data_IF_630694875917
#
_entry.id   IF_630694875917
#
_cell.length_a   1.000
_cell.length_b   1.000
_cell.length_c   1.000
_cell.angle_alpha   90.00
_cell.angle_beta   90.00
_cell.angle_gamma   90.00
#
_symmetry.space_group_name_H-M   'P 1'
#
loop_
_entity.id
_entity.type
_entity.pdbx_description
1 polymer ?
#
# COMPACT_ATOMS: atom_id res chain seq x y z
N UNK A 1 -62.04 0.07 32.29
CA UNK A 1 -62.11 0.91 32.69
C UNK A 1 -61.00 2.22 32.32
N UNK A 2 -61.56 3.34 31.43
CA UNK A 2 -61.47 4.32 31.87
C UNK A 2 -60.33 5.11 32.39
N UNK A 3 -59.48 5.93 31.59
CA UNK A 3 -59.94 7.16 30.59
C UNK A 3 -58.34 7.55 30.06
N UNK A 4 -58.74 8.23 28.84
CA UNK A 4 -58.35 9.49 27.98
C UNK A 4 -58.03 10.33 28.98
N UNK A 5 -56.98 11.47 28.17
CA UNK A 5 -57.73 12.27 27.36
C UNK A 5 -55.77 13.41 27.21
N UNK A 6 -55.39 13.73 26.20
CA UNK A 6 -55.55 15.41 25.14
C UNK A 6 -55.40 15.52 24.00
N UNK A 7 -55.59 15.64 23.07
CA UNK A 7 -55.06 16.60 21.32
C UNK A 7 -55.20 17.96 21.60
N UNK A 8 -54.60 18.96 21.44
CA UNK A 8 -55.06 20.35 21.12
C UNK A 8 -54.46 20.17 19.47
N UNK A 9 -56.08 20.86 18.87
CA UNK A 9 -55.69 21.18 17.67
C UNK A 9 -55.99 22.90 17.12
N UNK A 10 -55.29 23.77 16.49
CA UNK A 10 -55.78 25.12 16.01
C UNK A 10 -55.98 25.31 14.96
N UNK A 11 -56.94 25.67 14.43
CA UNK A 11 -57.36 26.24 12.95
C UNK A 11 -57.38 27.52 12.90
N UNK A 12 -56.80 28.43 11.68
CA UNK A 12 -57.26 29.53 11.09
C UNK A 12 -58.01 29.11 9.90
N UNK A 13 -58.70 29.92 9.47
CA UNK A 13 -59.45 30.56 8.52
C UNK A 13 -59.91 31.70 8.13
N UNK A 14 -60.44 31.56 6.81
CA UNK A 14 -61.03 32.99 5.78
C UNK A 14 -60.12 34.19 5.64
N UNK A 15 -60.26 34.83 4.74
CA UNK A 15 -61.14 35.15 3.67
C UNK A 15 -61.02 35.70 1.86
N UNK A 16 -61.98 35.33 1.15
CA UNK A 16 -62.09 35.50 -0.03
C UNK A 16 -61.96 37.07 -0.52
N UNK A 17 -61.69 37.96 -1.76
CA UNK A 17 -62.56 38.48 -3.01
C UNK A 17 -61.73 38.20 -3.89
N UNK A 18 -62.35 37.67 -4.81
CA UNK A 18 -63.25 38.09 -5.83
C UNK A 18 -63.16 38.55 -6.74
N UNK A 19 -62.93 37.83 -8.45
CA UNK A 19 -63.68 39.06 -9.69
C UNK A 19 -62.50 39.41 -10.92
N UNK A 20 -62.22 39.57 -12.14
CA UNK A 20 -63.18 39.68 -13.23
C UNK A 20 -62.17 39.56 -14.18
N UNK A 21 -62.88 39.15 -15.23
CA UNK A 21 -62.29 38.78 -16.79
C UNK A 21 -61.76 40.67 -17.85
N UNK A 22 -60.88 39.89 -18.46
CA UNK A 22 -61.59 40.25 -20.18
C UNK A 22 -60.40 39.83 -20.94
N UNK A 23 -60.94 39.41 -22.37
CA UNK A 23 -60.04 39.36 -23.03
C UNK A 23 -59.71 40.38 -24.60
N UNK A 24 -58.53 39.92 -24.82
CA UNK A 24 -58.42 40.70 -26.59
C UNK A 24 -57.03 40.80 -26.99
N UNK A 25 -56.22 39.64 -27.71
CA UNK A 25 -55.81 39.42 -29.32
C UNK A 25 -54.70 40.57 -29.80
N UNK A 26 -53.89 40.22 -30.58
CA UNK A 26 -53.53 40.74 -32.06
C UNK A 26 -52.32 41.12 -31.85
N UNK A 27 -51.14 40.90 -32.47
CA UNK A 27 -51.03 40.65 -33.70
C UNK A 27 -49.43 39.97 -34.39
N UNK A 28 -49.47 39.70 -35.14
CA UNK A 28 -48.16 38.78 -35.92
C UNK A 28 -47.58 39.83 -36.53
N UNK A 29 -45.84 39.73 -36.29
CA UNK A 29 -44.88 39.98 -38.56
C UNK A 29 -43.89 39.40 -37.53
N UNK A 30 -43.96 38.58 -39.22
CA UNK A 30 -42.94 37.55 -39.51
C UNK A 30 -41.96 38.18 -39.77
N UNK A 31 -40.67 37.24 -39.40
CA UNK A 31 -39.25 36.91 -40.57
C UNK A 31 -38.24 35.59 -39.63
N UNK A 32 -37.74 34.98 -41.17
CA UNK A 32 -37.45 33.82 -40.77
C UNK A 32 -35.85 33.67 -40.61
N UNK A 33 -35.09 32.63 -40.49
CA UNK A 33 -34.01 32.25 -39.21
C UNK A 33 -32.22 32.70 -39.43
N UNK A 34 -32.00 33.40 -38.26
CA UNK A 34 -30.20 33.49 -38.04
C UNK A 34 -29.62 32.24 -37.32
N UNK A 35 -28.69 31.80 -38.03
CA UNK A 35 -27.42 30.93 -37.81
C UNK A 35 -26.75 31.42 -36.57
N UNK A 36 -26.80 31.03 -35.89
CA UNK A 36 -25.60 31.72 -34.38
C UNK A 36 -24.81 30.20 -34.49
N UNK A 37 -23.69 30.57 -35.00
CA UNK A 37 -22.77 29.75 -34.34
C UNK A 37 -22.79 29.70 -33.14
N UNK A 38 -23.11 29.06 -31.92
CA UNK A 38 -22.48 28.60 -30.76
C UNK A 38 -21.08 27.89 -30.76
N UNK A 39 -20.08 28.35 -30.54
CA UNK A 39 -18.65 27.81 -30.45
C UNK A 39 -18.23 26.74 -29.51
N UNK A 40 -17.67 25.93 -29.05
CA UNK A 40 -17.77 24.75 -28.50
C UNK A 40 -17.53 25.35 -26.95
N UNK A 41 -17.67 25.45 -25.93
CA UNK A 41 -17.35 25.54 -24.67
C UNK A 41 -16.10 24.92 -24.43
N UNK A 42 -14.70 24.79 -24.93
CA UNK A 42 -13.94 23.85 -24.01
C UNK A 42 -14.20 24.13 -22.32
N UNK A 43 -14.59 23.05 -21.97
CA UNK A 43 -14.56 22.64 -20.64
C UNK A 43 -12.98 23.26 -20.42
N UNK A 44 -12.98 24.32 -19.72
CA UNK A 44 -11.49 24.24 -18.85
C UNK A 44 -11.78 23.45 -17.64
N UNK A 45 -11.59 22.29 -17.99
CA UNK A 45 -11.46 21.42 -17.20
C UNK A 45 -10.10 21.34 -16.27
N UNK A 46 -10.50 22.04 -15.48
CA UNK A 46 -8.91 21.93 -13.93
C UNK A 46 -9.71 20.51 -13.05
N UNK A 47 -9.08 19.13 -13.88
CA UNK A 47 -9.13 18.32 -13.11
C UNK A 47 -8.10 18.59 -11.62
N UNK A 48 -8.59 18.10 -10.87
CA UNK A 48 -8.44 18.00 -9.43
C UNK A 48 -7.82 17.51 -8.83
N UNK A 49 -6.76 16.99 -8.79
CA UNK A 49 -5.93 15.79 -7.91
C UNK A 49 -6.88 15.44 -6.62
N UNK A 50 -6.84 14.11 -6.07
CA UNK A 50 -7.48 13.79 -4.99
C UNK A 50 -6.58 14.57 -3.74
N UNK A 51 -7.46 14.72 -3.12
CA UNK A 51 -6.58 14.95 -1.42
C UNK A 51 -6.69 14.50 -0.84
N UNK A 52 -7.09 12.91 -0.87
CA UNK A 52 -6.89 12.26 -0.23
C UNK A 52 -5.53 10.90 -0.36
N UNK A 53 -4.74 10.52 0.39
CA UNK A 53 -4.13 9.31 0.16
C UNK A 53 -4.71 8.15 -0.17
N UNK A 54 -3.89 7.52 -1.49
CA UNK A 54 -4.56 6.35 -2.21
C UNK A 54 -3.36 5.39 -2.18
N UNK A 55 -4.34 4.11 -2.00
CA UNK A 55 -2.62 3.05 -2.37
C UNK A 55 -3.64 1.82 -2.85
N UNK A 56 -2.59 0.89 -3.00
CA UNK A 56 -3.37 -0.33 -3.44
C UNK A 56 -4.59 -0.59 -2.58
N UNK A 57 -5.54 -1.82 -3.44
CA UNK A 57 -7.02 -1.87 -2.92
C UNK A 57 -8.11 -0.77 -2.92
N UNK A 58 -7.46 0.59 -2.81
CA UNK A 58 -8.27 1.50 -3.03
C UNK A 58 -9.38 1.55 -3.80
N UNK A 59 -10.72 2.41 -4.02
CA UNK A 59 -11.61 2.01 -5.29
C UNK A 59 -12.65 3.32 -4.95
N UNK A 60 -12.83 3.92 -6.07
CA UNK A 60 -13.50 5.03 -6.27
C UNK A 60 -13.39 6.19 -7.10
N UNK A 61 -14.27 7.34 -7.58
CA UNK A 61 -13.88 8.59 -7.75
C UNK A 61 -12.79 9.22 -7.49
N UNK A 62 -12.10 9.36 -6.74
CA UNK A 62 -10.86 10.03 -6.25
C UNK A 62 -9.76 9.05 -7.32
N UNK A 63 -9.74 7.40 -6.90
CA UNK A 63 -8.72 6.66 -7.88
C UNK A 63 -8.71 7.00 -9.59
N UNK A 64 -10.45 6.97 -9.77
CA UNK A 64 -10.65 8.01 -11.43
C UNK A 64 -9.74 9.06 -12.10
N UNK A 65 -10.33 9.70 -10.84
CA UNK A 65 -9.45 11.30 -11.20
C UNK A 65 -8.18 11.10 -11.29
N UNK A 66 -7.27 10.00 -10.16
CA UNK A 66 -5.90 10.09 -10.60
C UNK A 66 -5.58 9.61 -11.30
N UNK A 67 -6.62 8.62 -12.25
CA UNK A 67 -6.10 7.23 -13.43
C UNK A 67 -6.05 8.25 -14.50
N UNK A 68 -7.19 9.10 -14.64
CA UNK A 68 -7.21 10.40 -15.72
C UNK A 68 -5.82 11.34 -15.67
N UNK A 69 -5.61 11.97 -14.36
CA UNK A 69 -4.61 12.44 -14.62
C UNK A 69 -3.18 12.04 -15.02
N UNK A 70 -2.97 10.74 -14.58
CA UNK A 70 -1.78 9.98 -15.02
C UNK A 70 -1.81 9.59 -16.39
N UNK A 71 -2.93 9.39 -16.92
CA UNK A 71 -3.14 9.00 -18.52
C UNK A 71 -2.52 10.64 -19.35
N UNK A 72 -3.01 11.93 -18.71
CA UNK A 72 -2.21 12.70 -19.13
C UNK A 72 -1.24 13.09 -18.75
N UNK A 73 -0.32 12.60 -17.96
CA UNK A 73 1.06 12.64 -18.25
C UNK A 73 1.96 11.69 -18.68
N UNK A 74 0.82 10.86 -19.83
CA UNK A 74 1.26 10.05 -21.06
C UNK A 74 1.77 8.29 -20.74
N UNK A 75 0.78 8.22 -19.22
CA UNK A 75 0.59 6.89 -18.71
C UNK A 75 -0.21 6.12 -19.94
N UNK A 76 -0.44 4.90 -20.16
CA UNK A 76 -1.57 4.00 -20.42
C UNK A 76 -2.05 3.03 -19.34
N UNK A 77 -2.88 3.49 -18.75
CA UNK A 77 -3.43 3.02 -17.52
C UNK A 77 -5.19 3.08 -17.93
N UNK A 78 -5.74 1.99 -17.53
CA UNK A 78 -7.41 1.80 -17.22
C UNK A 78 -7.91 2.41 -16.48
N UNK A 79 -9.03 3.37 -16.47
CA UNK A 79 -9.63 4.43 -15.77
C UNK A 79 -11.12 3.26 -15.39
N UNK A 80 -10.56 2.47 -14.35
CA UNK A 80 -11.51 1.34 -13.37
C UNK A 80 -11.67 2.25 -12.48
N UNK A 81 -11.43 2.75 -11.93
CA UNK A 81 -11.31 3.52 -10.23
C UNK A 81 -10.97 2.75 -9.03
N UNK A 82 -9.86 1.37 -9.91
CA UNK A 82 -9.42 1.09 -8.96
C UNK A 82 -7.86 0.83 -8.34
N UNK A 83 -6.91 1.15 -7.45
CA UNK A 83 -5.63 1.46 -7.40
C UNK A 83 -5.20 0.04 -7.73
N UNK A 84 -5.47 -0.30 -8.83
CA UNK A 84 -4.64 -1.40 -9.39
C UNK A 84 -2.93 -1.40 -9.73
N UNK A 85 -2.43 -3.00 -9.87
CA UNK A 85 -0.93 -2.94 -9.85
C UNK A 85 -0.43 -1.74 -11.21
N UNK A 86 -1.39 -1.23 -12.28
CA UNK A 86 -1.09 -0.40 -13.15
C UNK A 86 -1.34 0.85 -12.87
N UNK A 87 -1.67 1.31 -11.88
CA UNK A 87 -2.11 2.52 -10.93
C UNK A 87 -0.68 2.87 -10.30
N UNK A 88 -0.45 1.27 -9.27
CA UNK A 88 0.46 1.62 -8.29
C UNK A 88 2.33 1.55 -9.11
N UNK A 89 2.10 0.82 -10.71
CA UNK A 89 3.59 1.12 -11.68
C UNK A 89 3.85 2.33 -11.80
N UNK A 90 2.38 2.89 -12.02
CA UNK A 90 3.04 5.08 -12.63
C UNK A 90 3.20 5.19 -11.09
N UNK A 91 2.67 5.37 -10.28
CA UNK A 91 2.82 6.25 -9.21
C UNK A 91 4.26 5.99 -8.61
N UNK A 92 4.82 4.86 -8.84
CA UNK A 92 6.37 4.45 -8.01
C UNK A 92 7.02 4.58 -9.19
N UNK A 93 6.75 4.83 -10.35
CA UNK A 93 7.65 5.09 -11.45
C UNK A 93 7.81 7.22 -11.23
N UNK A 94 6.61 7.59 -10.79
CA UNK A 94 7.38 8.79 -11.15
C UNK A 94 7.62 9.13 -9.71
N UNK A 95 7.53 8.14 -8.32
CA UNK A 95 8.39 8.54 -7.40
C UNK A 95 9.96 8.28 -7.20
N UNK A 96 10.23 7.11 -8.36
CA UNK A 96 12.26 6.88 -8.42
C UNK A 96 12.40 8.05 -9.31
N UNK A 97 11.72 8.69 -10.51
CA UNK A 97 12.31 9.87 -10.73
C UNK A 97 12.69 10.92 -10.11
N UNK A 98 11.96 11.17 -8.40
CA UNK A 98 12.31 12.51 -7.78
C UNK A 98 12.12 11.96 -6.77
N UNK A 99 13.77 12.65 -6.10
CA UNK A 99 14.70 12.07 -5.05
C UNK A 99 13.95 12.29 -3.81
N UNK A 100 13.01 13.68 -3.72
CA UNK A 100 12.04 14.20 -2.65
C UNK A 100 11.56 13.36 -2.34
N UNK A 101 11.11 12.12 -3.12
CA UNK A 101 9.89 11.11 -2.67
C UNK A 101 10.26 10.01 -1.92
N UNK A 102 9.50 8.97 -0.99
CA UNK A 102 9.73 7.90 -0.66
C UNK A 102 8.63 7.05 -1.68
N UNK A 103 9.58 6.03 -2.56
CA UNK A 103 9.78 5.41 -2.77
C UNK A 103 8.40 3.95 -2.53
N UNK A 104 6.89 4.45 -2.63
CA UNK A 104 6.53 3.49 -1.76
C UNK A 104 5.19 2.45 -2.81
N UNK A 105 4.95 3.97 -3.59
CA UNK A 105 3.71 3.14 -4.92
C UNK A 105 2.25 3.73 -4.48
N UNK A 106 2.29 4.39 -2.77
CA UNK A 106 1.24 5.10 -2.43
C UNK A 106 1.32 6.60 -2.75
N UNK A 107 -0.32 6.79 -3.48
CA UNK A 107 -0.23 8.50 -3.90
C UNK A 107 0.18 9.12 -1.98
N UNK A 108 0.57 9.91 -1.87
CA UNK A 108 0.73 11.13 -0.76
C UNK A 108 0.34 12.18 -0.93
N UNK A 109 0.40 13.21 -0.12
CA UNK A 109 0.51 14.49 -0.47
C UNK A 109 1.63 15.13 -1.64
N UNK A 110 2.78 14.66 -0.77
CA UNK A 110 4.08 14.63 -1.61
C UNK A 110 3.79 14.67 -3.15
N UNK A 111 3.20 13.25 -3.14
CA UNK A 111 3.25 12.65 -5.18
C UNK A 111 2.45 13.55 -5.16
N UNK A 112 1.04 13.97 -5.00
CA UNK A 112 0.36 15.02 -5.51
C UNK A 112 0.54 16.43 -5.82
N UNK A 113 1.93 16.40 -5.00
CA UNK A 113 2.70 18.07 -5.64
C UNK A 113 3.43 18.21 -6.49
N UNK A 114 4.17 16.84 -6.50
CA UNK A 114 5.01 16.53 -7.41
C UNK A 114 4.10 16.46 -9.00
N UNK A 115 3.13 15.65 -8.83
CA UNK A 115 2.30 15.25 -10.01
C UNK A 115 1.50 16.82 -10.91
N UNK A 116 1.08 17.69 -9.51
CA UNK A 116 0.43 19.05 -9.51
C UNK A 116 1.39 20.03 -10.61
N UNK A 117 2.77 20.11 -9.84
CA UNK A 117 4.02 20.74 -10.92
C UNK A 117 4.15 20.19 -12.07
N UNK A 118 4.02 18.87 -12.29
CA UNK A 118 4.09 18.13 -13.52
C UNK A 118 3.15 18.15 -14.32
N UNK A 119 2.28 18.57 -14.25
CA UNK A 119 0.69 19.29 -15.63
C UNK A 119 1.02 20.48 -15.52
N UNK A 120 1.80 21.22 -14.67
CA UNK A 120 1.51 23.08 -14.95
C UNK A 120 3.20 23.60 -15.64
N UNK A 121 4.05 22.97 -15.49
CA UNK A 121 5.41 23.08 -15.58
C UNK A 121 5.85 22.36 -16.58
N UNK A 122 6.49 22.65 -17.56
CA UNK A 122 7.49 22.00 -18.92
C UNK A 122 8.91 21.87 -18.19
N UNK A 123 9.16 20.76 -17.32
CA UNK A 123 10.03 20.11 -16.40
C UNK A 123 10.87 19.32 -17.24
N UNK A 124 10.21 19.00 -18.70
CA UNK A 124 11.59 18.66 -19.56
C UNK A 124 11.95 17.30 -19.44
N UNK A 125 12.11 16.66 -18.12
CA UNK A 125 12.94 15.37 -17.95
C UNK A 125 12.18 14.68 -17.30
N UNK A 126 10.79 14.74 -16.84
CA UNK A 126 10.23 13.67 -16.64
C UNK A 126 9.36 12.79 -18.07
N UNK A 127 9.76 11.58 -17.96
CA UNK A 127 9.37 10.61 -19.00
C UNK A 127 8.80 9.01 -18.77
N UNK A 128 7.05 9.17 -18.64
CA UNK A 128 6.50 7.84 -17.81
C UNK A 128 7.47 6.18 -18.15
N UNK A 129 8.08 5.86 -16.79
CA UNK A 129 8.30 4.54 -17.33
C UNK A 129 9.90 4.46 -17.27
N UNK A 130 10.11 5.79 -17.10
CA UNK A 130 11.84 5.96 -16.86
C UNK A 130 12.48 5.50 -15.81
N UNK A 131 11.50 5.93 -14.64
CA UNK A 131 12.02 5.39 -13.53
C UNK A 131 12.15 4.14 -13.26
N UNK A 132 10.87 3.23 -13.52
CA UNK A 132 10.40 1.71 -13.62
C UNK A 132 9.72 1.27 -14.59
N UNK A 133 10.64 0.63 -15.70
CA UNK A 133 10.17 0.31 -16.76
C UNK A 133 9.57 -0.58 -17.10
N UNK A 134 8.09 -0.39 -17.73
CA UNK A 134 7.65 -1.52 -18.23
C UNK A 134 8.45 -2.83 -18.57
N UNK A 135 7.90 -3.72 -17.78
CA UNK A 135 8.43 -5.14 -18.47
C UNK A 135 7.25 -5.89 -19.16
N UNK A 136 7.46 -5.99 -20.69
CA UNK A 136 6.49 -6.36 -21.25
C UNK A 136 6.21 -7.87 -21.53
N UNK A 137 7.22 -8.51 -20.84
CA UNK A 137 7.29 -9.89 -20.66
C UNK A 137 7.31 -10.81 -19.60
N UNK A 138 6.62 -11.09 -19.00
CA UNK A 138 7.01 -12.12 -17.87
C UNK A 138 8.26 -13.06 -17.37
N UNK A 139 9.17 -12.51 -16.76
CA UNK A 139 10.51 -12.74 -15.99
C UNK A 139 10.11 -13.83 -15.40
N UNK A 140 11.27 -14.49 -14.86
CA UNK A 140 10.83 -15.71 -14.12
C UNK A 140 12.48 -16.29 -14.00
N UNK A 141 12.53 -16.54 -12.38
CA UNK A 141 13.79 -17.21 -12.29
C UNK A 141 13.94 -18.15 -12.84
N UNK A 142 15.35 -18.96 -12.39
CA UNK A 142 16.21 -20.26 -12.59
C UNK A 142 14.82 -21.29 -12.54
N UNK A 143 14.01 -21.16 -11.29
CA UNK A 143 13.59 -22.30 -10.83
C UNK A 143 11.97 -21.75 -11.19
N UNK A 144 11.48 -21.04 -12.53
CA UNK A 144 10.14 -20.86 -12.59
C UNK A 144 9.45 -20.01 -12.07
N UNK A 145 9.93 -19.26 -10.55
CA UNK A 145 9.28 -18.39 -9.49
C UNK A 145 9.19 -17.34 -11.08
N UNK A 146 8.00 -16.60 -10.78
CA UNK A 146 7.53 -15.25 -11.46
C UNK A 146 8.40 -13.75 -10.88
N UNK A 147 8.98 -13.07 -11.63
CA UNK A 147 10.07 -12.46 -11.43
C UNK A 147 8.88 -10.96 -11.15
N UNK A 148 8.59 -10.27 -9.94
CA UNK A 148 7.19 -8.82 -9.73
C UNK A 148 8.08 -8.08 -10.61
N UNK A 149 6.94 -7.59 -11.27
CA UNK A 149 7.46 -5.92 -11.79
C UNK A 149 8.01 -4.75 -11.01
N UNK A 150 7.00 -4.30 -10.11
CA UNK A 150 7.35 -3.68 -9.00
C UNK A 150 7.84 -3.80 -7.98
N UNK A 151 9.18 -3.79 -7.53
CA UNK A 151 9.75 -4.71 -6.48
C UNK A 151 9.65 -3.42 -5.42
N UNK A 152 9.04 -2.06 -5.70
CA UNK A 152 9.15 -1.36 -5.15
C UNK A 152 8.05 -1.05 -4.12
N UNK A 153 6.94 -1.61 -4.35
CA UNK A 153 5.71 -1.24 -3.75
C UNK A 153 5.71 -1.75 -2.37
N UNK A 154 5.23 -1.32 -1.42
CA UNK A 154 4.78 -1.50 -0.39
C UNK A 154 4.48 -2.62 0.16
N UNK A 155 3.28 -3.19 -0.85
CA UNK A 155 2.12 -4.32 -0.71
C UNK A 155 2.56 -5.55 -1.63
N UNK A 156 4.14 -5.26 -1.89
CA UNK A 156 4.60 -6.36 -2.82
C UNK A 156 4.43 -7.55 -2.00
N UNK A 157 3.87 -8.52 -2.99
CA UNK A 157 3.99 -10.03 -2.54
C UNK A 157 5.14 -10.73 -2.33
N UNK A 158 6.26 -11.39 -2.01
CA UNK A 158 7.36 -11.69 -2.17
C UNK A 158 7.13 -13.51 -1.53
N UNK A 159 6.86 -14.32 -2.16
CA UNK A 159 7.22 -15.68 -1.32
C UNK A 159 7.83 -16.75 -2.74
N UNK A 160 7.32 -18.03 -2.43
CA UNK A 160 8.17 -19.12 -3.35
C UNK A 160 7.33 -19.27 -4.64
N UNK A 161 5.84 -18.15 -5.21
CA UNK A 161 5.68 -18.08 -6.17
C UNK A 161 5.83 -16.35 -7.31
N UNK A 162 6.65 -15.47 -6.15
CA UNK A 162 6.81 -14.11 -6.85
C UNK A 162 7.90 -14.22 -5.80
N UNK A 163 8.97 -13.36 -6.46
CA UNK A 163 10.58 -13.41 -6.80
C UNK A 163 11.07 -12.20 -7.26
N UNK A 164 11.88 -11.18 -5.94
CA UNK A 164 12.49 -10.46 -6.78
C UNK A 164 13.44 -10.46 -7.81
N UNK A 165 13.64 -8.94 -8.42
CA UNK A 165 14.95 -9.02 -9.53
C UNK A 165 15.90 -9.37 -8.54
N UNK A 166 17.17 -10.12 -9.28
CA UNK A 166 18.47 -10.64 -8.73
C UNK A 166 19.42 -9.02 -8.37
N UNK A 167 19.43 -7.94 -9.40
CA UNK A 167 19.57 -6.62 -8.63
C UNK A 167 18.74 -6.00 -7.72
N UNK A 168 17.85 -6.07 -7.58
CA UNK A 168 17.10 -4.90 -6.25
C UNK A 168 17.63 -5.12 -5.25
N UNK A 169 17.99 -3.70 -4.98
CA UNK A 169 18.57 -2.93 -3.51
C UNK A 169 17.26 -2.12 -3.45
N UNK A 170 16.99 -2.06 -2.29
CA UNK A 170 16.44 -0.25 -2.26
C UNK A 170 17.07 0.62 -2.50
N UNK A 171 17.04 2.21 -2.72
CA UNK A 171 17.44 2.88 -2.50
C UNK A 171 17.48 3.98 -1.23
N UNK A 172 16.75 3.37 -0.19
CA UNK A 172 16.06 3.96 0.56
C UNK A 172 16.28 3.51 2.40
N UNK A 173 17.12 2.37 2.13
CA UNK A 173 18.34 1.48 2.85
C UNK A 173 18.82 2.51 4.16
N UNK A 174 18.28 2.20 5.55
CA UNK A 174 18.71 2.96 6.83
C UNK A 174 18.64 2.24 8.02
N UNK A 175 19.78 2.59 8.99
CA UNK A 175 19.33 1.86 10.43
C UNK A 175 18.35 2.50 11.05
N UNK A 176 17.45 1.86 11.69
CA UNK A 176 16.51 1.96 12.58
C UNK A 176 17.26 2.42 13.62
N UNK A 177 16.42 3.44 14.79
CA UNK A 177 17.34 4.16 16.10
C UNK A 177 16.27 2.89 17.34
N UNK A 178 17.35 1.59 16.88
CA UNK A 178 16.72 0.90 17.74
C UNK A 178 17.58 0.05 18.49
N UNK A 179 17.17 -1.09 19.34
CA UNK A 179 18.34 -2.11 19.93
C UNK A 179 18.67 -3.13 19.09
N UNK A 180 20.16 -3.59 19.06
CA UNK A 180 20.26 -4.69 18.36
C UNK A 180 21.24 -5.98 19.39
N UNK A 181 21.46 -6.94 19.72
CA UNK A 181 22.16 -7.68 20.15
C UNK A 181 23.79 -7.91 19.91
N UNK A 182 23.86 -6.66 18.72
CA UNK A 182 25.78 -7.01 17.76
C UNK A 182 25.11 -5.22 17.86
N UNK A 183 27.10 -4.90 17.59
CA UNK A 183 27.55 -3.79 17.86
C UNK A 183 28.03 -3.51 16.45
N UNK A 184 28.18 -4.52 15.90
CA UNK A 184 28.57 -4.22 14.18
C UNK A 184 27.84 -3.58 13.04
N UNK A 185 28.36 -3.43 12.48
CA UNK A 185 27.84 -2.34 11.34
C UNK A 185 27.65 -3.54 10.00
N UNK A 186 26.39 -4.14 10.21
CA UNK A 186 26.08 -5.18 9.34
C UNK A 186 25.03 -4.45 8.22
N UNK A 187 24.94 -4.92 6.91
CA UNK A 187 23.35 -5.14 6.26
C UNK A 187 22.26 -5.33 7.01
N UNK A 188 22.29 -6.08 8.26
CA UNK A 188 21.39 -7.15 8.17
C UNK A 188 20.30 -6.08 9.47
N UNK A 189 21.65 -5.00 9.87
CA UNK A 189 20.50 -3.91 10.42
C UNK A 189 19.87 -2.82 9.62
N UNK A 190 19.31 -3.00 8.16
CA UNK A 190 19.33 -2.23 7.87
C UNK A 190 17.75 -2.21 7.18
N UNK A 191 16.66 -1.21 6.94
CA UNK A 191 15.55 -1.59 6.25
C UNK A 191 15.22 -0.11 5.85
N UNK A 192 14.10 -0.47 4.71
CA UNK A 192 13.80 0.77 3.97
C UNK A 192 13.25 1.70 5.19
N UNK A 193 13.63 3.02 4.61
CA UNK A 193 13.28 4.22 5.34
C UNK A 193 11.81 4.20 6.21
N UNK A 194 10.67 3.96 5.87
CA UNK A 194 9.05 4.10 5.94
C UNK A 194 8.88 3.08 6.96
N UNK A 195 9.38 2.04 6.48
CA UNK A 195 9.57 0.55 7.84
C UNK A 195 10.01 1.41 8.94
N UNK A 196 11.73 1.23 9.11
CA UNK A 196 12.57 1.57 9.78
C UNK A 196 11.66 3.22 11.24
N UNK A 197 11.32 4.09 10.67
CA UNK A 197 10.38 5.03 11.32
C UNK A 197 9.16 4.52 11.87
N UNK A 198 8.72 3.59 11.24
CA UNK A 198 7.25 2.47 11.84
C UNK A 198 8.19 2.16 12.98
N UNK A 199 9.06 1.02 12.90
CA UNK A 199 9.71 0.07 13.78
C UNK A 199 10.36 1.09 15.10
N UNK A 200 10.96 1.66 14.77
CA UNK A 200 11.46 3.13 16.11
C UNK A 200 10.17 3.10 17.41
N UNK A 201 8.93 3.87 16.10
CA UNK A 201 7.75 3.72 17.22
C UNK A 201 7.14 2.72 17.47
N UNK A 202 7.57 1.88 17.22
CA UNK A 202 6.44 0.38 17.50
C UNK A 202 7.90 -0.02 18.96
N UNK A 203 9.02 0.38 18.68
CA UNK A 203 9.86 -0.24 19.79
C UNK A 203 9.73 0.96 21.25
N UNK A 204 9.87 2.23 20.89
CA UNK A 204 9.36 3.10 22.00
C UNK A 204 7.82 3.13 22.50
N UNK A 205 6.92 2.53 21.67
CA UNK A 205 5.61 1.79 22.26
C UNK A 205 5.98 0.69 23.65
N UNK A 206 6.70 -0.69 22.89
CA UNK A 206 7.04 -1.72 23.38
C UNK A 206 8.29 -1.38 25.06
N UNK A 207 9.03 0.29 24.85
CA UNK A 207 9.44 0.02 25.69
C UNK A 207 8.77 0.89 27.03
N UNK A 208 7.73 1.86 26.55
CA UNK A 208 6.90 2.09 27.08
C UNK A 208 5.73 1.55 28.37
N UNK A 209 5.49 0.38 27.68
CA UNK A 209 5.38 -0.76 28.05
C UNK A 209 5.76 -2.25 29.07
N UNK A 210 7.57 -1.73 29.17
CA UNK A 210 8.71 -1.84 30.04
C UNK A 210 8.58 -3.12 29.27
N UNK A 211 8.45 -3.40 27.97
CA UNK A 211 9.36 -4.50 26.95
C UNK A 211 10.31 -4.62 26.32
N UNK A 212 11.08 -5.41 26.71
CA UNK A 212 12.96 -4.87 26.11
C UNK A 212 12.82 -5.75 24.15
N UNK A 213 12.51 -4.79 23.72
CA UNK A 213 12.35 -5.27 22.11
C UNK A 213 13.71 -5.44 21.32
N UNK A 214 14.24 -6.09 20.88
CA UNK A 214 15.92 -6.03 19.92
C UNK A 214 15.13 -6.51 18.26
N UNK A 215 15.75 -5.86 17.57
CA UNK A 215 15.95 -5.83 16.33
C UNK A 215 17.25 -7.19 16.28
N UNK A 216 16.84 -7.82 14.80
CA UNK A 216 17.99 -8.99 15.14
C UNK A 216 18.57 -9.29 13.32
N UNK A 217 17.87 -9.32 12.38
CA UNK A 217 17.56 -9.45 10.79
C UNK A 217 16.44 -8.50 10.16
N UNK A 218 17.54 -7.06 9.67
CA UNK A 218 16.63 -6.48 8.47
C UNK A 218 16.94 -6.74 7.12
N UNK A 219 17.10 -5.96 6.24
CA UNK A 219 17.47 -6.44 5.01
C UNK A 219 18.74 -7.44 4.76
N UNK A 220 18.40 -7.91 3.99
CA UNK A 220 19.04 -9.47 3.11
C UNK A 220 19.64 -9.17 1.63
N UNK A 221 20.18 -9.20 1.20
CA UNK A 221 20.46 -8.74 -0.47
C UNK A 221 20.07 -9.77 -1.09
N UNK A 222 20.07 -10.04 -2.48
CA UNK A 222 20.31 -11.46 -3.46
C UNK A 222 21.12 -12.47 -3.04
N UNK A 223 22.87 -11.61 -3.09
CA UNK A 223 23.92 -12.49 -2.73
C UNK A 223 24.10 -13.06 -1.72
N UNK A 224 23.62 -12.46 -0.80
CA UNK A 224 23.45 -12.99 0.67
C UNK A 224 22.90 -14.58 0.90
N UNK A 225 21.47 -14.36 0.16
CA UNK A 225 20.22 -15.40 -0.09
C UNK A 225 20.77 -16.63 -0.70
N UNK A 226 21.29 -16.03 -1.36
CA UNK A 226 22.17 -17.53 -2.53
C UNK A 226 22.89 -18.38 -1.35
N UNK A 227 24.18 -17.58 -1.33
CA UNK A 227 24.85 -17.97 -0.38
C UNK A 227 24.65 -18.88 1.12
N UNK A 228 23.48 -18.51 1.47
CA UNK A 228 22.61 -19.11 2.82
C UNK A 228 21.91 -20.06 2.23
N UNK A 229 21.18 -19.90 1.06
CA UNK A 229 20.37 -21.20 0.32
C UNK A 229 21.06 -22.53 0.26
N UNK A 230 22.34 -22.04 -0.71
CA UNK A 230 23.47 -22.82 -1.01
C UNK A 230 24.26 -23.65 -0.01
N UNK A 231 24.46 -23.11 1.40
CA UNK A 231 24.84 -24.02 2.90
C UNK A 231 23.52 -24.70 3.33
N UNK A 232 22.21 -24.60 2.81
CA UNK A 232 21.37 -24.89 3.38
C UNK A 232 21.51 -26.38 2.36
N UNK A 233 21.09 -26.08 1.18
CA UNK A 233 21.15 -27.50 0.97
C UNK A 233 22.40 -28.07 0.18
N UNK A 234 23.33 -28.00 1.16
CA UNK A 234 24.53 -28.73 1.34
C UNK A 234 24.03 -29.36 2.47
N UNK A 235 23.71 -29.18 3.28
CA UNK A 235 23.65 -30.01 4.99
C UNK A 235 22.27 -30.51 4.16
N UNK A 236 21.33 -30.18 4.11
CA UNK A 236 19.72 -30.96 4.62
C UNK A 236 19.18 -31.29 2.79
N UNK A 237 20.23 -30.89 1.68
CA UNK A 237 19.58 -30.89 0.62
C UNK A 237 18.41 -30.16 0.22
N UNK A 238 18.05 -29.76 -1.21
CA UNK A 238 17.11 -28.89 -1.82
C UNK A 238 15.97 -28.78 -1.50
N UNK A 239 14.98 -29.96 -1.38
CA UNK A 239 13.67 -29.89 -1.18
C UNK A 239 13.31 -29.92 0.03
N UNK A 240 14.61 -30.34 0.94
CA UNK A 240 14.42 -29.84 2.90
C UNK A 240 14.59 -28.60 3.01
N UNK A 241 15.66 -27.80 2.30
CA UNK A 241 16.31 -26.45 2.52
C UNK A 241 15.17 -25.40 1.88
N UNK A 242 14.73 -25.66 1.11
CA UNK A 242 13.12 -24.63 0.41
C UNK A 242 12.17 -24.99 1.39
N UNK A 243 12.40 -25.97 2.35
CA UNK A 243 10.72 -25.68 3.14
C UNK A 243 10.98 -24.71 4.21
N UNK A 244 12.05 -24.11 4.90
CA UNK A 244 12.63 -23.34 6.51
C UNK A 244 13.65 -22.06 5.47
N UNK A 245 13.83 -22.10 4.11
CA UNK A 245 14.97 -21.20 3.33
C UNK A 245 14.69 -20.81 2.70
N UNK A 246 14.28 -19.40 1.88
CA UNK A 246 13.66 -19.04 1.12
C UNK A 246 14.53 -18.96 0.34
N UNK A 247 14.41 -19.07 -1.04
CA UNK A 247 15.73 -19.57 -2.67
C UNK A 247 16.04 -17.48 -2.68
N UNK A 248 16.86 -17.43 -3.40
CA UNK A 248 17.53 -16.31 -3.86
C UNK A 248 16.47 -15.35 -4.66
N UNK A 249 15.64 -13.57 -4.30
CA UNK A 249 14.69 -13.45 -4.95
C UNK A 249 13.68 -13.68 -4.02
N UNK A 250 13.16 -14.57 -3.00
CA UNK A 250 12.00 -15.21 -2.59
C UNK A 250 12.13 -15.01 -1.16
N UNK A 251 13.04 -14.28 -0.73
CA UNK A 251 12.99 -14.09 0.68
C UNK A 251 12.87 -12.38 0.78
N UNK A 252 11.37 -12.12 2.27
CA UNK A 252 10.92 -10.67 2.28
C UNK A 252 12.01 -10.20 2.44
N UNK A 253 13.18 -10.69 3.00
CA UNK A 253 14.03 -9.41 3.84
C UNK A 253 14.69 -8.90 2.81
N UNK A 254 15.18 -9.24 1.59
CA UNK A 254 15.22 -7.90 0.05
C UNK A 254 14.50 -7.44 0.23
N UNK A 255 13.58 -7.50 0.32
CA UNK A 255 12.53 -5.69 0.43
C UNK A 255 13.12 -4.67 0.63
N UNK A 256 13.50 -4.99 2.04
CA UNK A 256 14.20 -4.52 3.33
C UNK A 256 12.72 -3.92 3.91
N UNK A 257 11.27 -4.60 3.78
CA UNK A 257 10.76 -4.31 4.41
C UNK A 257 10.18 -4.73 5.80
N UNK A 258 10.96 -6.05 5.73
CA UNK A 258 11.03 -7.19 7.04
C UNK A 258 11.80 -6.64 8.01
N UNK A 259 11.39 -7.14 9.27
CA UNK A 259 12.14 -7.34 10.70
C UNK A 259 12.51 -8.50 11.20
N UNK A 260 13.38 -8.95 11.60
CA UNK A 260 12.90 -10.31 12.45
C UNK A 260 13.23 -9.72 13.91
N UNK A 261 12.58 -9.79 14.88
CA UNK A 261 12.61 -9.42 16.35
C UNK A 261 12.57 -10.30 17.23
N UNK A 262 13.71 -9.95 18.37
CA UNK A 262 13.60 -10.74 19.87
C UNK A 262 13.43 -10.15 20.87
N UNK A 263 14.10 -10.84 21.98
CA UNK A 263 14.26 -10.69 23.45
C UNK A 263 14.94 -11.36 24.40
N UNK A 264 15.80 -9.96 25.57
CA UNK A 264 16.66 -11.07 26.48
C UNK A 264 16.07 -12.36 26.72
N UNK A 265 14.56 -12.54 27.34
CA UNK A 265 13.51 -13.54 27.62
C UNK A 265 14.06 -15.00 26.89
N UNK A 266 14.62 -14.79 25.60
CA UNK A 266 14.75 -16.02 24.82
C UNK A 266 16.32 -16.24 23.99
N UNK A 267 17.14 -15.34 24.80
CA UNK A 267 18.86 -14.90 24.48
C UNK A 267 18.86 -14.88 23.15
N UNK A 268 17.95 -14.22 22.81
CA UNK A 268 17.75 -13.51 21.56
C UNK A 268 17.53 -14.43 20.05
N UNK A 269 17.12 -15.02 20.38
CA UNK A 269 17.21 -16.89 19.53
C UNK A 269 15.70 -16.11 18.34
N UNK A 270 16.03 -16.41 17.47
CA UNK A 270 14.84 -16.05 16.56
C UNK A 270 14.46 -17.91 16.63
N UNK A 271 13.08 -18.22 17.38
CA UNK A 271 12.35 -19.20 18.04
C UNK A 271 10.90 -19.15 18.01
N UNK A 272 10.32 -20.06 17.86
CA UNK A 272 8.81 -20.39 18.09
C UNK A 272 8.43 -20.17 19.45
N UNK A 273 9.45 -20.08 20.36
CA UNK A 273 9.27 -19.97 21.86
C UNK A 273 8.98 -17.86 22.40
N UNK A 274 9.14 -17.45 20.86
CA UNK A 274 9.13 -16.46 21.34
C UNK A 274 7.80 -15.13 21.59
N UNK A 275 6.85 -16.28 20.85
CA UNK A 275 5.76 -16.40 21.23
C UNK A 275 5.13 -16.33 22.56
N UNK A 276 5.70 -17.11 23.34
CA UNK A 276 5.66 -17.03 24.70
C UNK A 276 5.74 -16.20 25.94
N UNK A 277 7.17 -15.31 25.59
CA UNK A 277 7.39 -14.31 25.91
C UNK A 277 6.01 -13.18 26.25
N UNK A 278 6.63 -11.97 26.94
CA UNK A 278 5.72 -10.86 27.21
C UNK A 278 5.72 -9.92 26.11
N UNK A 279 7.28 -9.96 25.43
CA UNK A 279 7.36 -9.33 24.40
C UNK A 279 6.28 -10.10 23.31
N UNK A 280 6.47 -11.48 22.44
CA UNK A 280 6.25 -11.79 21.65
C UNK A 280 4.52 -11.36 21.70
N UNK A 281 4.19 -11.58 22.90
CA UNK A 281 2.34 -11.76 22.71
C UNK A 281 2.27 -10.06 22.68
N UNK A 282 2.90 -8.97 23.48
CA UNK A 282 2.37 -7.95 23.16
C UNK A 282 2.73 -7.56 21.44
N UNK A 283 3.90 -7.63 21.02
CA UNK A 283 4.02 -7.65 19.38
C UNK A 283 2.74 -7.88 18.57
N UNK A 284 2.38 -9.33 19.19
CA UNK A 284 1.79 -10.23 18.09
C UNK A 284 0.22 -9.52 18.02
N UNK A 285 0.06 -8.36 19.76
CA UNK A 285 -1.18 -7.66 19.69
C UNK A 285 -1.18 -6.23 19.13
N UNK A 286 0.32 -5.97 19.00
CA UNK A 286 0.23 -4.59 18.70
C UNK A 286 0.77 -3.86 17.01
N UNK A 287 1.79 -5.09 16.77
CA UNK A 287 2.50 -4.93 15.51
C UNK A 287 1.15 -3.94 14.57
N UNK A 288 0.26 -4.64 14.35
CA UNK A 288 -0.34 -3.77 13.34
C UNK A 288 -0.46 -2.08 13.46
N UNK A 289 -0.78 -1.56 14.82
CA UNK A 289 -0.89 -0.37 15.06
C UNK A 289 0.42 0.49 14.84
N UNK A 290 1.39 -0.45 14.29
CA UNK A 290 2.72 1.06 13.46
C UNK A 290 3.09 0.00 12.21
N UNK A 291 1.63 -0.71 11.97
CA UNK A 291 2.32 -1.04 10.08
C UNK A 291 2.82 -2.55 9.67
N UNK A 292 2.73 -3.10 10.70
CA UNK A 292 3.77 -3.98 10.70
C UNK A 292 2.39 -5.48 11.22
N UNK A 293 2.76 -6.60 10.70
CA UNK A 293 1.93 -7.72 10.26
C UNK A 293 3.08 -8.81 10.68
N UNK A 294 2.67 -9.83 11.60
CA UNK A 294 3.21 -11.55 11.69
C UNK A 294 3.31 -11.92 10.70
N UNK A 295 4.14 -12.27 9.87
CA UNK A 295 3.85 -12.29 8.40
C UNK A 295 3.84 -13.57 8.46
N UNK A 296 4.14 -14.65 9.03
CA UNK A 296 4.34 -16.58 8.92
C UNK A 296 2.95 -16.54 10.25
N UNK A 297 1.60 -16.46 10.33
CA UNK A 297 0.85 -17.02 11.61
C UNK A 297 0.81 -18.31 11.61
N UNK A 298 0.83 -18.93 12.75
CA UNK A 298 0.33 -20.16 13.05
C UNK A 298 -0.93 -20.66 12.09
N UNK A 299 -0.73 -22.12 11.44
CA UNK A 299 -1.79 -22.49 10.93
C UNK A 299 -1.86 -21.97 9.52
N UNK A 300 -1.41 -21.64 9.09
CA UNK A 300 -1.32 -20.44 7.77
C UNK A 300 -0.37 -21.28 6.81
N UNK A 301 0.22 -22.34 7.33
CA UNK A 301 1.58 -23.17 5.99
C UNK A 301 1.40 -23.37 5.17
N UNK A 302 0.25 -23.99 5.00
CA UNK A 302 -0.87 -24.48 3.51
C UNK A 302 -0.45 -23.22 2.44
N UNK A 303 -0.83 -21.91 2.83
CA UNK A 303 -0.67 -20.57 2.30
C UNK A 303 0.39 -19.81 1.71
N UNK A 304 1.26 -20.03 3.01
CA UNK A 304 2.67 -18.88 3.62
C UNK A 304 3.54 -19.58 2.67
N UNK A 305 3.46 -21.42 2.87
CA UNK A 305 4.40 -22.43 2.53
C UNK A 305 5.82 -22.21 3.65
N UNK A 306 6.00 -21.27 4.43
CA UNK A 306 6.55 -21.45 5.33
C UNK A 306 6.00 -21.65 7.01
N UNK A 307 6.89 -22.24 8.31
CA UNK A 307 6.40 -22.72 9.27
C UNK A 307 6.08 -21.15 9.98
N UNK A 308 5.35 -21.37 11.16
CA UNK A 308 5.23 -20.27 12.20
C UNK A 308 5.85 -19.40 12.23
N UNK A 309 6.22 -18.25 12.39
CA UNK A 309 7.56 -17.48 12.77
C UNK A 309 6.87 -15.76 13.60
N UNK A 310 6.99 -16.06 15.06
CA UNK A 310 6.41 -15.03 15.43
C UNK A 310 7.46 -13.72 15.89
N UNK A 311 8.43 -14.11 15.38
CA UNK A 311 9.50 -12.60 15.36
C UNK A 311 9.59 -11.98 14.21
N UNK A 312 9.02 -12.65 12.95
CA UNK A 312 9.31 -12.19 11.36
C UNK A 312 8.10 -10.97 10.87
N UNK A 313 8.58 -9.95 11.34
CA UNK A 313 7.60 -9.18 10.57
C UNK A 313 7.34 -8.39 9.75
N UNK A 314 7.00 -7.98 8.80
CA UNK A 314 6.35 -7.74 7.54
C UNK A 314 5.56 -6.50 7.54
N UNK A 315 6.38 -5.15 7.15
CA UNK A 315 5.64 -3.81 7.15
C UNK A 315 4.90 -3.72 5.81
N UNK A 316 3.73 -3.61 6.15
CA UNK A 316 2.74 -2.93 5.19
C UNK A 316 2.04 -2.22 5.02
N UNK A 317 2.08 -0.95 6.20
CA UNK A 317 1.47 0.20 5.98
C UNK A 317 0.15 0.04 7.17
N UNK A 318 0.29 1.12 7.85
CA UNK A 318 -1.00 0.27 9.21
C UNK A 318 -2.12 0.93 8.52
N UNK A 319 -2.86 1.21 7.52
CA UNK A 319 -4.16 0.40 6.84
C UNK A 319 -4.65 -1.36 6.45
N UNK A 320 -3.14 -1.24 5.67
CA UNK A 320 -3.10 -2.95 5.50
C UNK A 320 -2.98 -3.66 6.38
N UNK A 321 -1.85 -3.38 7.77
CA UNK A 321 -2.19 -4.22 8.71
C UNK A 321 -2.92 -4.30 9.43
N UNK A 322 -3.79 -3.43 9.82
CA UNK A 322 -5.03 -3.33 10.63
C UNK A 322 -5.85 -4.26 9.88
N UNK A 323 -6.37 -4.12 8.63
CA UNK A 323 -7.10 -4.91 7.82
C UNK A 323 -6.81 -6.40 8.05
N UNK A 324 -5.46 -6.73 7.94
CA UNK A 324 -4.99 -8.30 7.51
C UNK A 324 -5.23 -8.61 8.92
N UNK A 325 -5.08 -7.67 10.07
CA UNK A 325 -5.15 -8.24 11.23
C UNK A 325 -6.61 -8.59 11.88
N UNK A 326 -7.35 -7.77 11.46
CA UNK A 326 -8.86 -7.21 11.71
C UNK A 326 -9.69 -8.51 11.19
N UNK A 327 -9.02 -9.61 10.05
CA UNK A 327 -10.02 -10.54 9.06
C UNK A 327 -8.97 -11.26 9.44
N UNK A 328 -8.26 -11.88 10.23
CA UNK A 328 -7.25 -13.04 10.75
C UNK A 328 -6.41 -13.94 9.29
N UNK A 329 -6.10 -12.80 8.45
CA UNK A 329 -5.62 -13.46 6.86
C UNK A 329 -4.49 -12.92 6.69
N UNK A 330 -3.33 -14.09 5.58
CA UNK A 330 -2.14 -13.66 5.34
C UNK A 330 -2.12 -11.99 4.36
N UNK A 331 -0.83 -12.31 4.19
CA UNK A 331 -0.37 -11.25 2.92
C UNK A 331 -0.98 -11.63 1.18
N UNK A 332 -0.97 -13.11 0.97
CA UNK A 332 -1.59 -13.77 0.07
C UNK A 332 -2.75 -13.15 -0.03
N UNK A 333 -3.79 -13.83 1.33
CA UNK A 333 -5.61 -14.04 1.16
C UNK A 333 -5.64 -13.02 1.26
N UNK A 334 -5.28 -11.72 1.68
CA UNK A 334 -5.32 -9.94 1.66
C UNK A 334 -5.18 -9.68 0.26
N UNK A 335 -4.52 -9.74 -0.54
CA UNK A 335 -4.09 -9.36 -2.17
C UNK A 335 -4.88 -9.93 -3.09
N UNK A 336 -4.71 -11.54 -2.69
CA UNK A 336 -6.01 -12.43 -3.67
C UNK A 336 -7.57 -11.57 -3.81
N UNK A 337 -7.78 -10.71 -2.75
CA UNK A 337 -9.51 -10.27 -2.66
C UNK A 337 -9.50 -8.85 -4.35
N UNK A 338 -8.51 -8.92 -4.87
CA UNK A 338 -8.65 -8.27 -6.39
C UNK A 338 -8.51 -9.36 -7.20
N UNK A 339 -8.65 -10.57 -7.36
CA UNK A 339 -9.09 -11.36 -8.70
C UNK A 339 -10.70 -11.86 -8.53
N UNK A 340 -11.33 -11.39 -7.37
CA UNK A 340 -12.39 -11.94 -7.60
C UNK A 340 -14.22 -10.85 -8.19
#
# INVERSE_FOLDING_TARGET
MKHKRIVVFVVFIILLIAAACTDKESLETTTQPDQEKNTSNAENDTMELPKEQLQKLDNGDAVQSLQTVLNKLGYEITINGEFDASTVWAITDIQLQHDALLVTGIYTEDTAQTIDTLLHENTGTFEPGNGLPAKTETATTNHGTEVIANPYEQLALVNKQHALPEDYIPEDLVIPDVRFPFTEDLPKKQMRKIAASSLEELFVAADEAGLDLFAQSGYRSYERQETIFASNVEADGEEAANKFSARPGESEHQTGLTMDVTSPDIDFQLTTEFANTDEGKWLAQHAADYGFIIRFPKGKEDITEYQYEPWHIRYVGKKAAEEITEQDVTLEEYLKQEEN
#
